data_IF_467965344900
#
_entry.id   IF_467965344900
#
_cell.length_a   1.000
_cell.length_b   1.000
_cell.length_c   1.000
_cell.angle_alpha   90.00
_cell.angle_beta   90.00
_cell.angle_gamma   90.00
#
_symmetry.space_group_name_H-M   'P 1'
#
loop_
_entity.id
_entity.type
_entity.pdbx_description
1 polymer ?
#
# COMPACT_ATOMS: atom_id res chain seq x y z
N UNK A 1 -24.01 -31.31 -3.50
CA UNK A 1 -23.93 -29.99 -2.72
C UNK A 1 -23.25 -28.96 -3.68
N UNK A 2 -23.44 -27.61 -3.98
CA UNK A 2 -22.56 -26.93 -4.88
C UNK A 2 -21.37 -26.53 -3.97
N UNK A 3 -20.47 -26.23 -4.77
CA UNK A 3 -19.64 -26.01 -5.94
C UNK A 3 -17.94 -26.09 -5.68
N UNK A 4 -17.19 -25.74 -6.32
CA UNK A 4 -15.52 -25.87 -6.14
C UNK A 4 -14.94 -24.24 -5.59
N UNK A 5 -14.45 -24.64 -4.31
CA UNK A 5 -13.49 -23.77 -4.12
C UNK A 5 -12.41 -23.68 -4.65
N UNK A 6 -12.58 -23.13 -5.43
CA UNK A 6 -11.27 -22.37 -6.51
C UNK A 6 -10.05 -21.70 -5.56
N UNK A 7 -9.80 -22.61 -5.06
CA UNK A 7 -8.09 -22.57 -4.96
C UNK A 7 -7.40 -22.13 -5.52
N UNK A 8 -7.29 -20.27 -5.70
CA UNK A 8 -6.33 -19.59 -7.23
C UNK A 8 -5.18 -20.14 -6.87
N UNK A 9 -4.62 -20.95 -7.28
CA UNK A 9 -2.84 -21.50 -6.98
C UNK A 9 -2.47 -20.52 -7.40
N UNK A 10 -1.55 -19.63 -6.85
CA UNK A 10 -0.43 -19.04 -7.19
C UNK A 10 -0.66 -17.40 -6.88
N UNK A 11 -0.89 -16.94 -6.10
CA UNK A 11 -0.17 -15.61 -5.42
C UNK A 11 1.26 -15.76 -4.89
N UNK A 12 2.07 -16.08 -5.89
CA UNK A 12 3.46 -16.08 -5.92
C UNK A 12 3.69 -14.16 -5.86
N UNK A 13 3.55 -13.73 -4.69
CA UNK A 13 4.07 -12.15 -4.85
C UNK A 13 5.50 -12.29 -5.61
N UNK A 14 5.18 -11.42 -6.81
CA UNK A 14 6.95 -11.20 -7.24
C UNK A 14 7.61 -10.85 -6.32
N UNK A 15 8.82 -11.01 -5.75
CA UNK A 15 10.01 -10.14 -5.26
C UNK A 15 9.63 -8.62 -5.27
N UNK A 16 9.37 -8.01 -6.95
CA UNK A 16 9.65 -7.02 -6.59
C UNK A 16 8.58 -6.22 -7.00
N UNK A 17 7.27 -7.06 -6.68
CA UNK A 17 6.16 -6.53 -6.75
C UNK A 17 5.89 -5.55 -5.04
N UNK A 18 5.86 -3.92 -5.60
CA UNK A 18 5.73 -2.80 -4.49
C UNK A 18 4.16 -3.00 -3.93
N UNK A 19 3.86 -4.30 -4.35
CA UNK A 19 2.41 -3.89 -4.13
C UNK A 19 1.27 -2.63 -3.87
N UNK A 20 -0.15 -2.68 -3.99
CA UNK A 20 -1.07 -1.59 -4.11
C UNK A 20 -1.27 -1.46 -2.82
N UNK A 21 -1.03 0.11 -2.48
CA UNK A 21 -1.97 1.30 -1.97
C UNK A 21 -3.01 0.77 -1.40
N UNK A 22 -2.75 0.27 0.43
CA UNK A 22 -3.76 0.45 1.38
C UNK A 22 -5.00 1.05 1.07
N UNK A 23 -4.99 2.81 0.65
CA UNK A 23 -6.00 3.45 0.82
C UNK A 23 -6.83 3.20 -0.34
N UNK A 24 -6.17 3.75 -1.86
CA UNK A 24 -6.91 3.67 -3.01
C UNK A 24 -6.65 2.56 -4.30
N UNK A 25 -5.50 1.50 -3.50
CA UNK A 25 -5.65 -0.11 -4.31
C UNK A 25 -4.74 0.55 -5.78
N UNK A 26 -4.06 1.94 -5.74
CA UNK A 26 -3.42 2.40 -6.93
C UNK A 26 -1.47 1.25 -6.78
N UNK A 27 -0.84 0.60 -7.83
CA UNK A 27 0.20 -0.12 -7.53
C UNK A 27 1.28 1.10 -7.01
N UNK A 28 2.02 0.39 -6.11
CA UNK A 28 3.37 1.18 -5.49
C UNK A 28 3.79 1.19 -6.76
N UNK A 29 4.84 2.26 -6.88
CA UNK A 29 5.81 2.59 -7.28
C UNK A 29 6.99 2.42 -7.11
N UNK A 30 7.39 2.69 -5.54
CA UNK A 30 8.64 3.27 -4.54
C UNK A 30 8.41 2.15 -3.62
N UNK A 31 10.26 1.88 -2.94
CA UNK A 31 10.28 1.40 -1.77
C UNK A 31 9.73 1.62 -0.80
N UNK A 32 9.76 3.22 -0.28
CA UNK A 32 8.96 3.99 0.73
C UNK A 32 7.74 3.76 0.21
N UNK A 33 7.06 3.92 -1.23
CA UNK A 33 5.64 3.35 -1.18
C UNK A 33 5.58 2.30 -0.49
N UNK A 34 5.95 1.41 -0.49
CA UNK A 34 6.02 -0.52 0.00
C UNK A 34 5.96 -0.40 1.14
N UNK A 35 6.77 0.04 1.61
CA UNK A 35 7.26 0.22 3.23
C UNK A 35 6.29 0.77 4.40
N UNK A 36 5.55 1.72 3.26
CA UNK A 36 4.18 2.01 4.17
C UNK A 36 3.16 2.01 3.80
N UNK A 37 3.47 1.36 2.75
CA UNK A 37 1.88 0.34 2.12
C UNK A 37 0.85 1.47 1.26
N UNK A 38 1.08 3.05 0.94
CA UNK A 38 0.58 3.74 0.54
C UNK A 38 1.65 4.41 -0.51
N UNK A 39 0.73 5.03 -1.40
CA UNK A 39 1.01 5.59 -2.43
C UNK A 39 1.30 7.58 -2.38
N UNK A 40 2.21 7.68 -3.18
CA UNK A 40 2.25 9.22 -2.77
C UNK A 40 1.62 10.13 -2.27
N UNK A 41 0.32 9.95 -3.40
CA UNK A 41 -0.84 10.95 -3.21
C UNK A 41 -1.12 10.73 -2.08
N UNK A 42 -1.56 9.32 -1.15
CA UNK A 42 -2.03 9.18 -0.04
C UNK A 42 -1.09 9.42 1.38
N UNK A 43 0.11 9.15 0.67
CA UNK A 43 0.90 10.09 2.24
C UNK A 43 1.00 11.07 2.34
N UNK A 44 0.66 12.23 0.84
CA UNK A 44 0.51 13.64 1.23
C UNK A 44 -0.46 13.72 2.06
N UNK A 45 -1.31 13.27 1.74
CA UNK A 45 -2.64 13.63 2.25
C UNK A 45 -2.49 13.32 4.04
N UNK A 46 -2.05 12.43 3.95
CA UNK A 46 -2.09 11.92 5.21
C UNK A 46 -0.77 12.64 6.15
N UNK A 47 0.68 12.79 5.72
CA UNK A 47 1.52 13.87 6.17
C UNK A 47 1.59 15.63 6.42
N UNK A 48 -0.26 15.76 5.50
CA UNK A 48 -0.82 17.42 5.85
C UNK A 48 -1.47 17.06 6.93
N UNK A 49 -1.84 15.70 7.83
CA UNK A 49 -2.22 15.67 8.55
C UNK A 49 -1.44 15.70 10.01
N UNK A 50 -0.49 15.38 10.05
CA UNK A 50 0.60 15.11 11.05
C UNK A 50 2.08 16.12 11.09
N UNK A 51 1.63 17.35 10.40
CA UNK A 51 2.89 18.61 10.21
C UNK A 51 2.19 19.24 11.53
N UNK A 52 1.64 18.97 12.74
CA UNK A 52 1.21 19.77 13.80
C UNK A 52 2.34 19.58 14.76
N UNK A 53 2.97 18.82 14.71
CA UNK A 53 4.42 18.61 15.99
C UNK A 53 5.79 18.79 15.65
N UNK A 54 5.81 19.40 14.52
CA UNK A 54 7.64 19.58 14.23
C UNK A 54 7.68 21.20 13.96
N UNK A 55 6.79 21.71 15.70
CA UNK A 55 7.17 23.25 16.05
C UNK A 55 7.38 22.74 17.84
N UNK A 56 9.20 22.41 18.21
CA UNK A 56 9.26 22.55 19.57
C UNK A 56 10.38 21.90 19.36
N UNK A 57 12.14 22.88 19.04
CA UNK A 57 13.05 23.37 19.47
C UNK A 57 13.72 24.30 19.12
#
# INVERSE_FOLDING_TARGET
>A
MPGPENELPGFQANPNEFGKCSNCGKLLTSKKEAEIKLCKECQKRHKDKNIDYDEAE
#
